data_IF_425472028412
#
_entry.id   IF_425472028412
#
_cell.length_a   1.000
_cell.length_b   1.000
_cell.length_c   1.000
_cell.angle_alpha   90.00
_cell.angle_beta   90.00
_cell.angle_gamma   90.00
#
_symmetry.space_group_name_H-M   'P 1'
#
loop_
_entity.id
_entity.type
_entity.pdbx_description
1 polymer ?
#
# COMPACT_ATOMS: atom_id res chain seq x y z
N UNK A 1 -24.55 25.54 8.98
CA UNK A 1 -23.32 25.21 9.20
C UNK A 1 -22.85 24.39 7.66
N UNK A 2 -22.01 24.83 6.66
CA UNK A 2 -21.98 24.34 5.29
C UNK A 2 -21.12 23.11 5.13
N UNK A 3 -21.37 22.03 4.82
CA UNK A 3 -20.65 21.05 4.35
C UNK A 3 -20.06 21.61 3.38
N UNK A 4 -18.61 21.52 3.60
CA UNK A 4 -18.32 21.66 1.67
C UNK A 4 -17.89 20.91 0.91
N UNK A 5 -18.18 20.78 -0.30
CA UNK A 5 -18.59 20.23 -1.39
C UNK A 5 -17.13 19.92 -1.70
N UNK A 6 -16.72 18.18 -1.66
CA UNK A 6 -15.86 17.65 -1.57
C UNK A 6 -15.92 17.65 -3.17
N UNK A 7 -14.82 18.48 -3.83
CA UNK A 7 -14.14 18.40 -4.82
C UNK A 7 -14.22 17.08 -5.78
N UNK A 8 -14.54 15.88 -5.75
CA UNK A 8 -14.11 14.39 -6.27
C UNK A 8 -13.88 14.76 -7.92
N UNK A 9 -12.98 14.26 -8.03
CA UNK A 9 -12.47 13.71 -9.73
C UNK A 9 -12.82 12.47 -10.53
N UNK A 10 -13.42 13.00 -11.60
CA UNK A 10 -13.96 12.51 -12.41
C UNK A 10 -13.66 10.83 -12.47
N UNK A 11 -12.45 10.66 -12.49
CA UNK A 11 -11.93 9.38 -12.19
C UNK A 11 -12.16 8.22 -10.84
N UNK A 12 -11.74 9.62 -9.58
CA UNK A 12 -12.39 8.63 -8.36
C UNK A 12 -13.93 8.19 -8.63
N UNK A 13 -14.91 9.15 -8.86
CA UNK A 13 -16.38 8.77 -9.16
C UNK A 13 -16.90 8.15 -9.68
N UNK A 14 -16.04 7.90 -11.14
CA UNK A 14 -16.51 6.71 -12.12
C UNK A 14 -15.96 5.72 -11.18
N UNK A 15 -14.64 5.25 -10.50
CA UNK A 15 -14.12 4.19 -10.11
C UNK A 15 -15.08 3.91 -8.46
N UNK A 16 -15.45 4.73 -7.97
CA UNK A 16 -16.55 4.44 -6.87
C UNK A 16 -17.67 3.98 -6.98
N UNK A 17 -18.14 4.38 -8.66
CA UNK A 17 -19.80 3.58 -9.24
C UNK A 17 -18.97 1.89 -9.70
N UNK A 18 -18.15 2.16 -10.80
CA UNK A 18 -17.85 0.48 -11.21
C UNK A 18 -17.25 0.00 -10.08
N UNK A 19 -16.21 -0.04 -9.63
CA UNK A 19 -15.69 -0.94 -8.55
C UNK A 19 -16.62 -2.22 -8.00
N UNK A 20 -15.93 -3.43 -7.82
CA UNK A 20 -17.15 -4.66 -7.03
C UNK A 20 -17.14 -4.23 -5.54
N UNK A 21 -18.44 -4.51 -5.00
CA UNK A 21 -18.60 -4.85 -3.76
C UNK A 21 -17.52 -4.73 -2.47
N UNK A 22 -17.48 -4.10 -1.32
CA UNK A 22 -15.66 -4.00 -0.65
C UNK A 22 -16.52 -4.39 0.87
N UNK A 23 -15.52 -4.82 1.41
CA UNK A 23 -15.65 -5.38 2.73
C UNK A 23 -16.02 -3.98 3.72
N UNK A 24 -16.77 -3.39 4.76
CA UNK A 24 -16.56 -2.46 5.46
C UNK A 24 -15.14 -2.20 5.38
N UNK A 25 -13.71 -2.84 5.74
CA UNK A 25 -12.52 -2.51 6.06
C UNK A 25 -12.10 -1.59 5.02
N UNK A 26 -12.47 -2.60 4.11
CA UNK A 26 -11.79 -2.10 2.47
C UNK A 26 -12.72 -0.59 1.86
N UNK A 27 -13.84 -0.47 2.23
CA UNK A 27 -14.63 0.58 1.79
C UNK A 27 -14.17 1.41 2.46
N UNK A 28 -14.05 1.56 3.79
CA UNK A 28 -13.47 2.63 4.58
C UNK A 28 -12.29 3.09 3.83
N UNK A 29 -11.30 2.60 4.39
CA UNK A 29 -10.23 3.04 3.21
C UNK A 29 -10.29 3.72 2.42
N UNK A 30 -10.94 2.90 1.27
CA UNK A 30 -11.17 3.40 0.04
C UNK A 30 -12.12 4.75 0.05
N UNK A 31 -13.38 4.95 0.72
CA UNK A 31 -13.42 6.19 0.80
C UNK A 31 -12.47 7.10 1.60
N UNK A 32 -11.40 6.74 2.60
CA UNK A 32 -10.99 8.03 3.38
C UNK A 32 -9.52 8.23 2.50
N UNK A 33 -8.93 7.17 1.36
CA UNK A 33 -7.44 7.65 0.35
C UNK A 33 -7.76 7.32 -0.67
N UNK A 34 -9.02 7.09 -0.92
CA UNK A 34 -8.87 6.96 -2.61
C UNK A 34 -9.24 8.80 -3.47
N UNK A 35 -10.11 9.46 -2.34
CA UNK A 35 -10.36 10.80 -3.49
C UNK A 35 -8.91 11.69 -2.70
N UNK A 36 -8.36 11.07 -1.97
CA UNK A 36 -7.02 12.09 -1.83
C UNK A 36 -5.81 12.12 -2.77
N UNK A 37 -5.76 10.56 -3.10
CA UNK A 37 -5.07 10.38 -4.20
C UNK A 37 -5.57 10.97 -5.69
N UNK A 38 -6.95 10.34 -5.89
CA UNK A 38 -6.98 11.11 -6.93
C UNK A 38 -6.86 12.63 -7.04
N UNK A 39 -7.14 13.29 -6.38
CA UNK A 39 -6.95 14.79 -6.43
C UNK A 39 -5.37 14.98 -6.16
N UNK A 40 -4.90 14.19 -5.89
CA UNK A 40 -3.18 14.61 -5.80
C UNK A 40 -2.58 14.11 -6.98
N UNK A 41 -3.03 13.03 -7.97
CA UNK A 41 -2.70 12.87 -9.75
C UNK A 41 -3.22 13.95 -10.46
N UNK A 42 -4.54 14.39 -10.25
CA UNK A 42 -5.05 15.21 -10.76
C UNK A 42 -4.02 16.62 -11.02
N UNK A 43 -4.07 16.83 -9.60
CA UNK A 43 -3.16 18.42 -9.62
C UNK A 43 -1.41 17.78 -10.21
N UNK A 44 -1.24 16.68 -10.11
CA UNK A 44 0.21 16.63 -10.57
C UNK A 44 -0.02 16.86 -11.71
N UNK A 45 -1.23 16.99 -12.31
CA UNK A 45 -0.98 16.48 -14.13
C UNK A 45 -0.85 15.41 -15.11
N UNK A 46 -1.31 14.60 -14.30
CA UNK A 46 -1.14 13.02 -14.52
C UNK A 46 -2.57 12.61 -16.00
N UNK A 47 -2.32 11.92 -16.44
CA UNK A 47 -2.96 11.80 -17.69
C UNK A 47 -4.54 10.81 -17.33
N UNK A 48 -5.72 11.26 -17.54
CA UNK A 48 -6.71 10.55 -17.07
C UNK A 48 -6.63 8.64 -17.38
N UNK A 49 -6.31 8.58 -18.13
CA UNK A 49 -5.35 6.55 -18.15
C UNK A 49 -4.71 6.29 -16.76
N UNK A 50 -3.85 7.45 -16.46
CA UNK A 50 -2.59 7.12 -15.57
C UNK A 50 -3.69 7.10 -14.09
N UNK A 51 -4.28 8.27 -13.91
CA UNK A 51 -4.92 8.48 -12.79
C UNK A 51 -5.87 7.41 -12.65
N UNK A 52 -6.65 6.56 -13.32
CA UNK A 52 -7.54 5.42 -13.50
C UNK A 52 -6.31 3.76 -12.62
N UNK A 53 -4.78 4.18 -13.62
CA UNK A 53 -4.25 3.58 -13.23
C UNK A 53 -3.61 3.33 -11.79
N UNK A 54 -3.28 4.32 -10.97
CA UNK A 54 -3.25 4.48 -9.99
C UNK A 54 -3.99 4.19 -8.61
N UNK A 55 -5.09 5.00 -8.79
CA UNK A 55 -6.95 4.67 -8.58
C UNK A 55 -7.30 2.93 -8.14
N UNK A 56 -6.52 2.29 -9.55
CA UNK A 56 -6.76 1.41 -9.42
C UNK A 56 -5.95 0.24 -8.55
N UNK A 57 -4.99 0.10 -8.95
CA UNK A 57 -3.55 0.03 -8.09
C UNK A 57 -3.91 0.18 -6.73
N UNK A 58 -4.25 1.27 -6.24
CA UNK A 58 -5.03 1.30 -5.03
C UNK A 58 -5.94 0.78 -4.59
N UNK A 59 -6.89 0.70 -5.09
CA UNK A 59 -8.33 0.21 -4.76
C UNK A 59 -8.27 -1.92 -4.78
N UNK A 60 -6.78 -1.99 -5.34
CA UNK A 60 -6.70 -3.64 -5.53
C UNK A 60 -6.06 -4.22 -4.23
N UNK A 61 -5.04 -3.25 -3.95
CA UNK A 61 -3.71 -3.53 -2.63
C UNK A 61 -4.31 -3.02 -1.53
N UNK A 62 -5.37 -2.25 -1.17
CA UNK A 62 -5.70 -2.00 0.07
C UNK A 62 -7.00 -2.95 0.49
N UNK A 63 -6.03 -3.37 1.63
CA UNK A 63 -6.54 -4.68 2.36
C UNK A 63 -6.16 -4.09 3.58
N UNK A 64 -7.16 -3.81 5.07
CA UNK A 64 -6.83 -3.81 6.45
C UNK A 64 -7.78 -4.59 7.11
N UNK A 65 -7.01 -4.66 8.02
CA UNK A 65 -7.39 -5.27 9.87
C UNK A 65 -6.26 -4.35 10.63
N UNK A 66 -6.60 -4.84 12.12
CA UNK A 66 -6.29 -4.24 12.98
C UNK A 66 -4.60 -4.36 12.90
N UNK A 67 -3.41 -3.66 12.47
CA UNK A 67 -1.97 -3.70 12.22
C UNK A 67 -1.86 -2.08 12.48
N UNK A 68 -1.21 -1.65 13.09
CA UNK A 68 0.18 -0.27 13.53
C UNK A 68 0.86 -0.18 12.58
N UNK A 69 0.68 0.26 11.73
CA UNK A 69 1.92 0.78 11.03
C UNK A 69 2.52 1.54 11.19
N UNK A 70 4.08 1.67 11.32
CA UNK A 70 5.07 2.68 11.31
C UNK A 70 5.51 3.97 9.91
N UNK A 71 4.83 3.32 8.82
CA UNK A 71 4.35 4.36 7.96
C UNK A 71 4.46 5.94 8.20
N UNK A 72 3.65 6.06 9.35
CA UNK A 72 3.62 7.61 9.92
C UNK A 72 3.25 7.35 10.65
N UNK A 73 3.55 8.56 11.71
CA UNK A 73 3.47 8.56 13.52
C UNK A 73 2.42 8.10 14.11
N UNK A 74 1.25 8.17 13.36
CA UNK A 74 -0.22 7.90 13.82
C UNK A 74 -0.81 6.87 13.38
N UNK A 75 0.07 5.76 12.59
CA UNK A 75 -0.61 4.40 12.33
C UNK A 75 -1.60 4.38 11.35
N UNK A 76 -1.16 5.92 10.33
CA UNK A 76 -2.26 5.53 9.03
C UNK A 76 -0.98 4.23 8.05
N UNK A 77 -1.73 3.73 6.85
CA UNK A 77 -0.91 2.53 6.46
C UNK A 77 -0.58 3.54 4.78
N UNK A 78 -1.01 4.93 4.68
CA UNK A 78 -0.74 5.02 3.20
C UNK A 78 -0.05 6.61 3.58
N UNK A 79 0.78 6.42 2.99
CA UNK A 79 2.24 8.06 2.70
C UNK A 79 2.37 8.23 1.27
N UNK A 80 2.60 9.65 1.16
CA UNK A 80 2.30 9.80 -0.16
C UNK A 80 3.37 11.15 -0.21
N UNK A 81 4.44 10.99 -1.08
CA UNK A 81 5.36 11.50 -1.50
C UNK A 81 5.18 12.28 -2.72
N UNK A 82 6.00 13.93 -2.67
CA UNK A 82 5.47 14.80 -4.02
C UNK A 82 6.86 14.85 -4.50
N UNK A 83 7.23 14.66 -5.81
CA UNK A 83 8.48 15.44 -6.51
C UNK A 83 8.28 15.71 -8.25
N UNK A 84 7.76 16.60 -8.04
CA UNK A 84 6.86 17.07 -8.93
C UNK A 84 7.87 16.92 -10.83
N UNK A 85 6.83 16.07 -11.44
CA UNK A 85 5.89 15.38 -12.15
C UNK A 85 5.46 14.23 -11.32
N UNK A 86 6.08 13.61 -10.47
CA UNK A 86 5.97 12.07 -9.70
C UNK A 86 5.32 12.14 -8.34
N UNK A 87 4.03 11.37 -8.77
CA UNK A 87 3.89 11.11 -7.17
C UNK A 87 4.52 9.48 -6.49
N UNK A 88 4.61 9.27 -5.55
CA UNK A 88 5.47 7.96 -5.22
C UNK A 88 4.34 8.00 -3.59
N UNK A 89 3.39 6.89 -3.35
CA UNK A 89 2.97 6.08 -3.02
C UNK A 89 3.50 4.95 -2.34
N UNK A 90 3.23 5.25 -0.96
CA UNK A 90 3.89 4.28 -0.44
C UNK A 90 2.59 3.28 0.99
N UNK A 91 2.73 2.20 0.37
CA UNK A 91 1.77 1.31 0.86
C UNK A 91 2.86 -0.11 2.08
N UNK A 92 2.02 -0.41 3.46
CA UNK A 92 2.13 -1.67 4.09
C UNK A 92 0.79 -2.45 3.91
N UNK A 93 1.15 -3.27 2.95
CA UNK A 93 0.08 -4.47 2.64
C UNK A 93 -0.03 -5.30 4.09
N UNK A 94 -1.14 -5.08 4.58
CA UNK A 94 -1.47 -6.54 5.47
C UNK A 94 -2.52 -7.37 5.35
N UNK A 95 -1.82 -8.31 5.80
CA UNK A 95 -2.63 -9.82 5.40
C UNK A 95 -3.36 -10.02 6.60
N UNK A 96 -4.15 -11.38 6.84
CA UNK A 96 -4.84 -11.72 7.60
C UNK A 96 -4.35 -12.36 9.26
N UNK A 97 -2.99 -12.48 8.60
CA UNK A 97 -2.35 -13.39 9.99
C UNK A 97 -1.17 -12.30 10.65
N UNK A 98 -1.36 -11.14 10.19
CA UNK A 98 -0.08 -9.83 10.56
C UNK A 98 -0.45 -10.07 12.25
N UNK A 99 0.80 -10.15 12.96
CA UNK A 99 0.72 -10.33 14.35
C UNK A 99 0.46 -10.96 14.80
N UNK A 100 0.00 -12.18 14.08
CA UNK A 100 -0.11 -13.00 14.47
C UNK A 100 1.29 -14.14 15.10
N UNK A 101 1.20 -15.21 15.87
CA UNK A 101 2.18 -16.46 15.95
C UNK A 101 2.44 -16.99 14.59
N UNK A 102 1.78 -17.10 13.51
CA UNK A 102 2.49 -17.75 12.39
C UNK A 102 2.53 -15.99 11.33
N UNK A 103 2.44 -15.09 11.63
CA UNK A 103 2.94 -13.61 10.93
C UNK A 103 3.38 -12.84 11.64
N UNK A 104 3.98 -12.89 12.50
CA UNK A 104 4.38 -11.96 13.57
C UNK A 104 5.12 -10.41 12.74
N UNK A 105 5.78 -10.53 11.44
CA UNK A 105 6.35 -9.30 10.84
C UNK A 105 5.33 -9.00 9.76
N UNK A 106 3.99 -9.46 9.94
CA UNK A 106 3.32 -8.50 8.64
C UNK A 106 4.10 -8.64 7.09
N UNK A 107 5.02 -9.60 7.11
CA UNK A 107 5.13 -9.95 5.69
C UNK A 107 4.68 -10.66 4.58
N UNK A 108 3.34 -11.61 5.08
CA UNK A 108 2.98 -12.31 4.02
C UNK A 108 2.10 -11.69 2.78
N UNK A 109 1.31 -10.79 3.24
CA UNK A 109 0.57 -9.83 2.41
C UNK A 109 1.46 -8.71 1.20
N UNK A 110 2.69 -8.13 2.28
CA UNK A 110 4.11 -7.74 0.82
C UNK A 110 4.38 -8.86 -0.04
N UNK A 111 4.85 -9.85 0.61
CA UNK A 111 5.57 -10.68 -0.17
C UNK A 111 4.16 -11.54 -1.57
N UNK A 112 2.89 -11.80 -1.15
CA UNK A 112 2.46 -12.04 -2.12
C UNK A 112 2.05 -11.02 -3.17
N UNK A 113 1.62 -9.51 -2.75
CA UNK A 113 1.95 -8.59 -3.71
C UNK A 113 2.97 -8.93 -4.77
N UNK A 114 4.33 -8.49 -4.18
CA UNK A 114 5.68 -8.44 -5.21
C UNK A 114 5.37 -9.79 -6.00
N UNK A 115 5.51 -10.82 -5.66
CA UNK A 115 5.07 -11.97 -6.68
C UNK A 115 4.33 -11.54 -7.73
N UNK A 116 2.51 -11.47 -6.97
CA UNK A 116 1.71 -10.83 -8.39
C UNK A 116 1.79 -9.30 -9.26
N UNK A 117 3.03 -8.95 -8.73
CA UNK A 117 3.52 -7.40 -9.54
C UNK A 117 4.82 -8.60 -10.52
N UNK A 118 5.47 -9.43 -9.89
CA UNK A 118 6.73 -9.54 -10.99
C UNK A 118 5.79 -9.92 -11.97
N UNK A 119 4.90 -10.97 -11.99
CA UNK A 119 4.34 -11.93 -12.66
C UNK A 119 3.46 -10.97 -13.93
N UNK A 120 3.07 -9.95 -13.41
CA UNK A 120 2.68 -8.88 -14.29
C UNK A 120 3.29 -7.22 -14.58
N UNK A 121 4.11 -7.21 -13.80
CA UNK A 121 4.75 -5.84 -14.40
C UNK A 121 5.87 -6.15 -14.98
N UNK A 122 6.40 -5.55 -16.49
CA UNK A 122 7.48 -5.88 -16.85
C UNK A 122 8.75 -5.39 -15.91
N UNK A 123 10.29 -6.13 -15.87
CA UNK A 123 10.97 -5.88 -15.83
C UNK A 123 10.85 -5.57 -14.02
N UNK A 124 10.00 -6.27 -13.27
CA UNK A 124 10.26 -5.96 -11.84
C UNK A 124 10.68 -7.66 -11.42
N UNK A 125 11.56 -7.01 -11.03
CA UNK A 125 12.91 -8.53 -10.43
C UNK A 125 13.06 -8.73 -8.93
N UNK A 126 12.87 -9.61 -8.14
CA UNK A 126 12.62 -9.45 -6.93
C UNK A 126 14.29 -10.05 -6.22
N UNK A 127 15.40 -10.08 -6.93
CA UNK A 127 16.21 -11.01 -6.28
C UNK A 127 17.12 -9.95 -5.50
N UNK A 128 16.85 -8.72 -5.21
CA UNK A 128 17.53 -7.57 -4.14
C UNK A 128 16.47 -8.19 -2.97
N UNK A 129 14.95 -8.04 -3.48
CA UNK A 129 14.09 -8.33 -2.21
C UNK A 129 14.31 -9.40 -1.36
N UNK A 130 14.41 -10.32 -2.39
CA UNK A 130 14.68 -11.90 -1.49
C UNK A 130 15.76 -11.83 -0.57
N UNK A 131 16.91 -11.47 -1.24
CA UNK A 131 18.39 -11.11 -0.70
C UNK A 131 17.82 -10.61 0.67
N UNK A 132 17.46 -9.67 0.80
CA UNK A 132 17.28 -8.61 1.88
C UNK A 132 16.04 -9.14 3.00
N UNK A 133 15.15 -10.02 2.67
CA UNK A 133 14.24 -10.80 3.49
C UNK A 133 15.13 -12.08 4.03
N UNK A 134 15.25 -12.69 3.05
CA UNK A 134 16.68 -13.89 4.03
C UNK A 134 17.40 -13.56 4.42
N UNK A 135 18.32 -12.54 4.17
CA UNK A 135 18.93 -11.85 5.41
C UNK A 135 19.17 -11.04 6.42
N UNK A 136 18.07 -10.71 6.69
CA UNK A 136 17.47 -9.81 7.38
C UNK A 136 16.20 -10.15 8.46
N UNK A 137 15.39 -11.41 7.88
CA UNK A 137 13.98 -12.03 9.08
C UNK A 137 14.52 -13.50 8.87
N UNK A 138 14.60 -13.87 7.25
CA UNK A 138 14.40 -15.30 7.36
C UNK A 138 14.98 -16.22 8.00
N UNK A 139 16.35 -15.98 8.17
CA UNK A 139 17.17 -16.77 8.96
C UNK A 139 17.31 -17.40 10.53
N UNK A 140 15.90 -16.54 11.22
CA UNK A 140 15.38 -16.39 12.23
C UNK A 140 14.15 -16.37 12.57
N UNK A 141 13.22 -16.37 12.73
CA UNK A 141 12.06 -15.55 12.78
C UNK A 141 11.63 -16.45 13.91
N UNK A 142 12.46 -17.34 14.62
CA UNK A 142 11.43 -17.53 16.03
C UNK A 142 11.91 -16.18 16.92
N UNK A 143 12.87 -15.49 16.73
CA UNK A 143 13.22 -14.05 17.68
C UNK A 143 11.54 -13.33 17.51
N UNK A 144 11.12 -12.80 16.37
CA UNK A 144 10.13 -12.67 16.18
C UNK A 144 8.62 -12.96 16.96
N UNK A 145 8.38 -14.59 16.96
CA UNK A 145 7.42 -15.54 17.76
C UNK A 145 7.85 -14.68 19.31
N UNK A 146 8.36 -14.67 20.31
CA UNK A 146 8.49 -14.26 21.53
C UNK A 146 8.28 -12.82 21.46
N UNK A 147 8.74 -11.89 20.97
CA UNK A 147 8.19 -9.97 21.03
C UNK A 147 6.80 -9.51 21.61
N UNK A 148 5.82 -10.48 21.05
CA UNK A 148 4.50 -10.17 21.91
C UNK A 148 4.59 -10.32 23.48
N UNK A 149 5.50 -11.07 24.17
CA UNK A 149 5.72 -11.41 25.57
C UNK A 149 6.22 -10.53 26.31
N UNK A 150 7.08 -9.16 25.49
CA UNK A 150 7.72 -8.82 26.37
C UNK A 150 7.35 -6.78 26.04
N UNK A 151 5.95 -6.98 25.88
CA UNK A 151 5.27 -5.83 25.27
C UNK A 151 5.51 -5.00 24.48
N UNK A 152 7.02 -5.50 23.10
CA UNK A 152 7.30 -4.54 22.35
C UNK A 152 6.02 -5.46 21.63
N UNK A 153 5.19 -4.50 20.71
CA UNK A 153 4.64 -4.98 19.82
C UNK A 153 5.22 -5.34 18.50
N UNK A 154 5.47 -5.84 17.68
CA UNK A 154 5.74 -6.06 16.21
C UNK A 154 5.67 -4.77 15.44
N UNK A 155 6.82 -4.20 14.63
CA UNK A 155 6.17 -3.13 13.99
C UNK A 155 6.46 -3.48 12.52
N UNK A 156 6.38 -2.44 11.77
CA UNK A 156 6.28 -2.40 10.30
C UNK A 156 7.82 -3.24 10.01
N UNK A 157 7.73 -4.48 9.14
CA UNK A 157 9.25 -5.29 8.67
C UNK A 157 9.06 -5.11 7.19
N UNK A 158 8.47 -4.66 6.39
CA UNK A 158 8.10 -3.99 4.71
C UNK A 158 7.07 -3.34 4.50
N UNK A 159 7.83 -2.13 3.59
CA UNK A 159 6.88 -1.31 2.79
C UNK A 159 7.26 -1.09 1.17
N UNK A 160 6.19 -1.34 0.52
CA UNK A 160 5.59 -1.23 -1.12
C UNK A 160 5.75 -0.16 -1.47
N UNK A 161 6.79 1.08 -2.14
CA UNK A 161 6.25 2.47 -2.71
C UNK A 161 6.01 2.19 -4.06
N UNK A 162 4.76 2.50 -4.43
CA UNK A 162 4.76 2.46 -5.86
C UNK A 162 4.54 3.82 -7.14
N UNK A 163 5.43 4.11 -7.85
CA UNK A 163 6.22 5.57 -8.71
C UNK A 163 5.28 5.21 -9.83
N UNK A 164 4.02 6.19 -9.97
CA UNK A 164 3.59 6.03 -11.21
C UNK A 164 4.28 7.05 -12.29
N UNK A 165 5.06 6.16 -13.35
CA UNK A 165 5.63 7.40 -14.32
C UNK A 165 4.72 7.18 -15.53
N UNK A 166 5.41 8.65 -16.46
CA UNK A 166 4.47 8.31 -17.78
C UNK A 166 5.28 6.90 -18.49
N UNK A 167 6.03 6.59 -18.39
CA UNK A 167 7.17 5.63 -19.31
C UNK A 167 6.37 4.16 -18.45
N UNK A 168 5.26 4.12 -17.21
CA UNK A 168 5.29 2.92 -16.71
C UNK A 168 4.97 3.10 -14.95
N UNK A 169 5.58 1.89 -14.10
CA UNK A 169 5.19 1.85 -12.90
C UNK A 169 6.25 1.27 -12.35
N UNK A 170 7.13 2.12 -11.42
CA UNK A 170 8.48 1.47 -10.57
C UNK A 170 7.99 1.07 -9.07
N UNK A 171 8.33 -0.01 -9.01
CA UNK A 171 8.19 0.04 -7.24
C UNK A 171 9.28 -0.02 -6.65
N UNK A 172 9.57 -0.09 -5.06
CA UNK A 172 10.53 0.27 -4.25
C UNK A 172 10.06 -0.54 -3.25
N UNK A 173 10.80 -1.94 -2.15
CA UNK A 173 10.68 -1.77 -1.17
C UNK A 173 11.31 -1.18 -0.23
N UNK A 174 11.14 -1.24 1.51
CA UNK A 174 12.08 -0.59 2.31
C UNK A 174 12.11 -1.46 3.67
#
# INVERSE_FOLDING_TARGET
>A
MAKGDQNTTAAWQSLNLCLPTRTHDEDYWWQKSGPQLAALVEVAGYPLAKQYEALLFHSHWMLTRQWKSLLQPGGTLIEYSWNPPDIRYNIEPIGPLAGTKVGPLNQHALREMLHRLADQVPNVDLTCCGYFFSTLFDHDLSKYVVGPAAGKRPTTSGVIAAKFLESGTRFKTF
#
